data_IF_175485408089
#
_entry.id   IF_175485408089
#
_cell.length_a   1.000
_cell.length_b   1.000
_cell.length_c   1.000
_cell.angle_alpha   90.00
_cell.angle_beta   90.00
_cell.angle_gamma   90.00
#
_symmetry.space_group_name_H-M   'P 1'
#
loop_
_entity.id
_entity.type
_entity.pdbx_description
1 polymer ?
#
# COMPACT_ATOMS: atom_id res chain seq x y z
N UNK A 1 19.69 18.44 2.14
CA UNK A 1 18.54 17.98 2.96
C UNK A 1 18.13 17.19 4.56
N UNK A 2 17.55 18.53 4.90
CA UNK A 2 17.20 18.03 6.35
C UNK A 2 16.09 16.62 5.99
N UNK A 3 16.84 15.71 7.12
CA UNK A 3 15.81 14.72 6.91
C UNK A 3 14.35 15.18 8.01
N UNK A 4 13.80 15.28 7.48
CA UNK A 4 11.68 15.91 8.40
C UNK A 4 11.82 15.18 9.42
N UNK A 5 11.91 14.02 9.00
CA UNK A 5 11.35 12.44 10.12
C UNK A 5 12.54 11.68 11.01
N UNK A 6 13.62 12.61 10.83
CA UNK A 6 14.62 12.02 11.54
C UNK A 6 14.59 12.02 13.11
N UNK A 7 13.53 12.85 13.20
CA UNK A 7 13.46 13.55 14.94
C UNK A 7 12.03 13.27 14.96
N UNK A 8 11.41 12.67 14.65
CA UNK A 8 10.10 12.44 14.77
C UNK A 8 10.14 11.67 15.78
N UNK A 9 9.01 11.52 16.59
CA UNK A 9 8.95 10.12 17.54
C UNK A 9 8.16 9.05 17.04
N UNK A 10 7.54 9.09 16.16
CA UNK A 10 7.34 7.40 15.21
C UNK A 10 8.62 7.34 14.34
N UNK A 11 9.09 8.27 13.99
CA UNK A 11 10.48 7.36 13.46
C UNK A 11 11.76 7.01 14.28
N UNK A 12 11.73 7.71 15.75
CA UNK A 12 12.36 7.52 16.66
C UNK A 12 12.47 5.77 16.95
N UNK A 13 10.78 5.29 17.26
CA UNK A 13 10.35 4.23 17.58
C UNK A 13 10.62 2.94 16.61
N UNK A 14 10.60 3.85 14.85
CA UNK A 14 10.62 2.48 13.71
C UNK A 14 12.40 2.25 14.00
N UNK A 15 12.69 3.33 14.52
CA UNK A 15 14.75 2.86 14.67
C UNK A 15 14.48 2.02 15.62
N UNK A 16 14.04 1.85 16.68
CA UNK A 16 14.27 0.81 17.99
C UNK A 16 14.20 -0.74 17.30
N UNK A 17 13.00 -0.61 16.76
CA UNK A 17 12.55 -1.72 16.06
C UNK A 17 13.87 -2.16 14.49
N UNK A 18 14.11 -1.48 14.23
CA UNK A 18 15.01 -1.40 13.28
C UNK A 18 16.81 -2.04 13.72
N UNK A 19 16.89 -1.36 14.54
CA UNK A 19 18.10 -2.42 15.36
C UNK A 19 17.80 -3.48 16.07
N UNK A 20 16.68 -3.67 16.78
CA UNK A 20 16.49 -4.77 17.40
C UNK A 20 16.34 -5.96 16.55
N UNK A 21 15.55 -5.72 15.46
CA UNK A 21 15.92 -6.79 14.17
C UNK A 21 17.22 -6.81 13.63
N UNK A 22 18.00 -6.10 13.56
CA UNK A 22 19.69 -6.34 13.16
C UNK A 22 20.48 -6.80 14.05
N UNK A 23 19.88 -6.72 15.83
CA UNK A 23 20.64 -7.38 16.54
C UNK A 23 20.51 -9.06 16.58
N UNK A 24 18.89 -9.03 16.34
CA UNK A 24 18.39 -10.24 16.23
C UNK A 24 19.15 -11.36 15.09
N UNK A 25 19.01 -10.49 14.04
CA UNK A 25 19.30 -11.06 12.78
C UNK A 25 21.05 -11.05 12.69
N UNK A 26 22.17 -10.36 13.21
CA UNK A 26 23.21 -10.26 13.38
C UNK A 26 23.55 -9.27 12.01
N UNK A 27 24.84 -8.87 12.23
CA UNK A 27 25.42 -7.15 11.39
C UNK A 27 25.61 -7.59 10.28
N UNK A 28 26.41 -8.76 10.12
CA UNK A 28 27.23 -9.33 8.87
C UNK A 28 25.88 -10.26 7.54
N UNK A 29 24.55 -10.71 8.10
CA UNK A 29 23.69 -11.15 7.57
C UNK A 29 22.21 -9.96 7.27
N UNK A 30 22.57 -8.76 7.75
CA UNK A 30 21.71 -8.14 7.70
C UNK A 30 22.85 -6.99 6.19
N UNK A 31 23.84 -6.64 6.19
CA UNK A 31 24.95 -6.41 5.40
C UNK A 31 24.65 -7.23 4.17
N UNK A 32 24.57 -8.56 3.96
CA UNK A 32 24.62 -9.07 3.17
C UNK A 32 23.40 -9.07 2.26
N UNK A 33 21.87 -8.71 3.13
CA UNK A 33 20.35 -9.37 2.70
C UNK A 33 20.26 -7.25 1.95
N UNK A 34 20.93 -6.53 2.76
CA UNK A 34 20.74 -5.16 2.74
C UNK A 34 22.18 -4.95 0.88
N UNK A 35 23.04 -5.33 0.87
CA UNK A 35 23.68 -5.91 -0.28
C UNK A 35 22.59 -6.08 -1.57
N UNK A 36 22.33 -7.03 -1.10
CA UNK A 36 20.77 -7.63 -2.72
C UNK A 36 19.84 -6.63 -2.99
N UNK A 37 19.17 -6.35 -1.74
CA UNK A 37 18.51 -4.84 -2.35
C UNK A 37 18.71 -4.04 -3.04
N UNK A 38 20.42 -3.25 -2.75
CA UNK A 38 20.83 -2.25 -3.21
C UNK A 38 21.09 -2.94 -4.55
N UNK A 39 21.81 -3.84 -5.01
CA UNK A 39 21.75 -4.78 -6.42
C UNK A 39 20.90 -4.78 -7.19
N UNK A 40 19.85 -5.12 -6.09
CA UNK A 40 18.32 -5.38 -7.37
C UNK A 40 17.92 -3.79 -7.83
N UNK A 41 18.51 -2.95 -6.92
CA UNK A 41 18.01 -1.46 -7.64
C UNK A 41 18.57 -1.01 -8.74
N UNK A 42 20.20 -0.95 -8.57
CA UNK A 42 20.44 -1.01 -9.16
C UNK A 42 21.20 -1.42 -10.63
N UNK A 43 20.18 -2.65 -10.68
CA UNK A 43 20.33 -3.44 -11.78
C UNK A 43 18.64 -2.58 -12.71
N UNK A 44 17.86 -2.27 -11.70
CA UNK A 44 16.36 -2.06 -12.21
C UNK A 44 16.70 0.00 -12.60
N UNK A 45 17.34 0.36 -12.25
CA UNK A 45 17.93 1.84 -12.38
C UNK A 45 18.71 1.63 -13.99
N UNK A 46 19.93 0.74 -14.30
CA UNK A 46 20.54 -0.05 -15.10
C UNK A 46 19.79 0.36 -16.87
N UNK A 47 18.74 -0.54 -15.84
CA UNK A 47 17.84 -1.18 -17.58
C UNK A 47 17.03 0.08 -17.64
N UNK A 48 16.37 0.89 -16.91
CA UNK A 48 15.34 2.03 -16.67
C UNK A 48 15.78 3.15 -17.78
N UNK A 49 17.27 3.67 -17.44
CA UNK A 49 18.07 4.28 -18.15
C UNK A 49 19.16 4.34 -18.91
N UNK A 50 18.59 3.08 -19.29
CA UNK A 50 19.60 2.73 -20.98
C UNK A 50 20.80 2.20 -20.94
N UNK A 51 21.59 1.62 -19.67
CA UNK A 51 22.97 1.01 -19.50
C UNK A 51 23.21 -0.41 -19.74
N UNK A 52 22.07 -0.96 -19.96
CA UNK A 52 21.63 -2.35 -19.77
C UNK A 52 20.42 -2.93 -21.17
N UNK A 53 20.64 -3.79 -22.11
CA UNK A 53 19.59 -4.14 -22.66
C UNK A 53 18.87 -5.47 -21.82
N UNK A 54 17.16 -5.34 -22.15
CA UNK A 54 16.39 -6.58 -21.52
C UNK A 54 16.17 -7.22 -22.64
N UNK A 55 16.70 -8.22 -22.24
CA UNK A 55 16.64 -10.19 -22.85
C UNK A 55 15.09 -9.98 -23.18
N UNK A 56 14.71 -10.39 -24.41
CA UNK A 56 12.90 -10.97 -24.96
C UNK A 56 11.98 -11.15 -24.15
N UNK A 57 12.37 -12.27 -23.36
CA UNK A 57 11.40 -12.70 -22.46
C UNK A 57 10.54 -12.09 -20.91
N UNK A 58 11.84 -11.08 -20.85
CA UNK A 58 11.26 -10.14 -19.84
C UNK A 58 10.54 -9.47 -19.72
N UNK A 59 9.60 -8.95 -20.95
CA UNK A 59 8.84 -7.70 -21.39
C UNK A 59 7.70 -7.36 -20.20
N UNK A 60 8.32 -7.17 -18.85
CA UNK A 60 7.50 -6.46 -17.81
C UNK A 60 8.22 -5.23 -17.90
N UNK A 61 6.98 -4.52 -18.76
CA UNK A 61 7.42 -3.02 -19.34
C UNK A 61 7.73 -2.12 -18.18
N UNK A 62 7.17 -2.53 -16.50
CA UNK A 62 7.88 -1.97 -15.87
C UNK A 62 8.33 -2.33 -14.84
N UNK A 63 9.54 -2.57 -14.69
CA UNK A 63 10.20 -3.17 -13.50
C UNK A 63 9.15 -2.84 -12.02
N UNK A 64 9.23 -3.77 -10.87
CA UNK A 64 7.90 -3.24 -9.98
C UNK A 64 9.44 -2.63 -8.94
N UNK A 65 8.66 -1.37 -8.09
CA UNK A 65 9.53 -0.80 -6.50
C UNK A 65 9.14 -1.58 -6.04
N UNK A 66 9.82 -2.73 -5.68
CA UNK A 66 9.76 -3.77 -4.62
C UNK A 66 10.88 -4.94 -4.81
N UNK A 67 11.51 -5.45 -4.06
CA UNK A 67 12.29 -6.51 -3.57
C UNK A 67 10.96 -8.01 -3.34
N UNK A 68 10.55 -8.46 -4.33
CA UNK A 68 9.79 -9.52 -3.48
C UNK A 68 10.44 -10.49 -3.22
N UNK A 69 11.67 -11.04 -3.18
CA UNK A 69 12.46 -12.19 -2.99
C UNK A 69 12.63 -11.74 -1.09
N UNK A 70 12.36 -11.09 -0.85
CA UNK A 70 13.20 -10.55 0.52
C UNK A 70 12.43 -9.16 0.83
N UNK A 71 11.10 -9.22 1.50
CA UNK A 71 10.42 -8.43 1.60
C UNK A 71 10.72 -7.79 3.02
N UNK A 72 11.34 -8.22 4.17
CA UNK A 72 11.63 -7.75 5.30
C UNK A 72 12.67 -7.31 5.48
N UNK A 73 14.01 -7.92 4.34
CA UNK A 73 15.27 -6.85 4.29
C UNK A 73 14.78 -5.62 3.43
N UNK A 74 14.05 -5.51 2.46
CA UNK A 74 13.32 -4.47 1.71
C UNK A 74 12.65 -3.35 2.83
N UNK A 75 11.79 -3.70 3.46
CA UNK A 75 11.53 -2.29 4.53
C UNK A 75 12.27 -2.43 5.62
N UNK A 76 13.55 -2.87 6.03
CA UNK A 76 14.70 -2.84 7.06
C UNK A 76 15.04 -1.89 6.60
N UNK A 77 15.37 -1.60 5.01
CA UNK A 77 16.21 -0.69 3.81
C UNK A 77 15.69 0.27 4.11
N UNK A 78 13.89 0.50 4.03
CA UNK A 78 13.30 1.68 3.49
C UNK A 78 13.57 2.91 5.02
N UNK A 79 13.40 1.79 6.28
CA UNK A 79 13.97 2.59 7.78
C UNK A 79 14.87 3.06 7.84
N UNK A 80 16.19 1.91 7.39
CA UNK A 80 17.47 2.66 7.49
C UNK A 80 17.86 3.82 6.79
N UNK A 81 16.92 3.91 5.64
CA UNK A 81 17.42 5.09 4.74
C UNK A 81 16.97 6.68 5.22
N UNK A 82 15.98 6.47 6.27
CA UNK A 82 15.78 7.74 7.31
C UNK A 82 16.70 8.34 8.13
N UNK A 83 17.49 7.43 8.58
CA UNK A 83 18.33 7.68 9.25
C UNK A 83 20.26 8.11 8.51
N UNK A 84 20.13 6.86 7.70
CA UNK A 84 21.75 7.31 7.57
C UNK A 84 21.50 7.28 5.97
N UNK A 85 20.72 7.22 5.17
CA UNK A 85 20.60 7.90 3.49
C UNK A 85 19.09 8.61 3.22
N UNK A 86 19.13 9.70 3.58
CA UNK A 86 17.89 10.07 3.66
C UNK A 86 17.28 10.62 2.02
N UNK A 87 18.16 10.99 1.20
CA UNK A 87 18.39 11.05 -0.33
C UNK A 87 17.57 9.66 -0.83
N UNK A 88 17.71 8.37 -0.29
CA UNK A 88 17.13 6.89 -0.72
C UNK A 88 16.06 6.93 -0.05
N UNK A 89 15.38 5.93 -1.06
CA UNK A 89 13.67 5.57 -0.42
C UNK A 89 12.82 5.65 -1.61
N UNK A 90 11.49 5.32 -1.24
CA UNK A 90 10.36 5.32 -2.04
C UNK A 90 9.25 5.57 -0.96
N UNK A 91 8.29 6.93 -1.22
CA UNK A 91 7.48 7.25 -0.40
C UNK A 91 6.32 6.50 -0.68
N UNK A 92 5.78 5.54 -1.82
CA UNK A 92 4.93 5.13 -1.64
C UNK A 92 4.23 3.79 -0.55
N UNK A 93 6.23 2.90 -0.54
CA UNK A 93 6.14 1.80 0.41
C UNK A 93 6.86 2.05 1.70
N UNK A 94 6.97 2.99 1.63
CA UNK A 94 7.60 3.76 3.29
C UNK A 94 6.69 3.78 4.40
N UNK A 95 5.24 4.52 3.29
CA UNK A 95 4.21 5.09 4.39
C UNK A 95 3.67 3.65 4.65
N UNK A 96 3.30 2.20 4.13
CA UNK A 96 3.12 1.17 3.99
C UNK A 96 3.36 0.60 5.35
N UNK A 97 5.01 0.79 5.59
CA UNK A 97 5.79 0.25 6.71
C UNK A 97 6.24 0.68 8.06
N UNK A 98 6.45 2.18 7.85
CA UNK A 98 6.62 2.97 9.33
C UNK A 98 5.32 2.86 10.01
N UNK A 99 4.34 2.67 9.93
CA UNK A 99 3.36 2.68 11.00
C UNK A 99 4.07 0.95 11.87
N UNK A 100 4.04 0.04 11.43
CA UNK A 100 4.08 -1.08 11.53
C UNK A 100 5.78 -1.26 12.53
N UNK A 101 7.02 -0.97 12.01
CA UNK A 101 7.87 -0.43 12.37
C UNK A 101 7.73 0.43 14.17
N UNK A 102 7.20 1.77 13.69
CA UNK A 102 6.90 2.64 15.23
C UNK A 102 6.40 2.10 15.83
N UNK A 103 4.69 1.09 15.44
CA UNK A 103 3.99 0.47 16.60
C UNK A 103 5.11 -1.15 17.06
N UNK A 104 6.05 -1.66 16.77
CA UNK A 104 7.16 -2.83 17.43
C UNK A 104 7.56 -2.18 18.06
N UNK A 105 8.79 -0.97 18.09
CA UNK A 105 9.53 -0.11 18.75
C UNK A 105 9.11 0.83 19.64
N UNK A 106 7.86 0.99 19.69
CA UNK A 106 7.48 1.88 20.71
C UNK A 106 6.41 0.92 22.06
N UNK A 107 6.53 -0.43 21.18
CA UNK A 107 5.80 -1.37 22.28
C UNK A 107 6.81 -2.60 22.52
N UNK A 108 8.16 -2.41 22.39
CA UNK A 108 9.20 -3.59 22.29
C UNK A 108 9.72 -4.19 23.23
N UNK A 109 9.40 -3.35 24.69
CA UNK A 109 9.62 -4.13 25.99
C UNK A 109 8.34 -4.90 26.38
N UNK A 110 7.20 -4.67 26.08
CA UNK A 110 6.13 -5.33 26.02
C UNK A 110 5.35 -6.38 25.25
N UNK A 111 6.32 -6.65 24.26
CA UNK A 111 6.11 -7.44 23.32
C UNK A 111 6.90 -8.33 23.36
N UNK A 112 7.98 -8.28 23.83
CA UNK A 112 9.26 -9.20 24.11
C UNK A 112 8.86 -9.97 25.77
N UNK A 113 7.85 -9.51 25.93
CA UNK A 113 7.45 -10.04 27.54
C UNK A 113 6.34 -11.04 27.17
N UNK A 114 6.10 -11.20 25.91
CA UNK A 114 4.94 -11.92 24.88
C UNK A 114 5.73 -13.74 24.96
N UNK A 115 4.95 -14.73 25.81
CA UNK A 115 5.65 -15.97 25.62
C UNK A 115 5.58 -16.45 24.18
N UNK A 116 6.67 -17.15 24.00
CA UNK A 116 6.32 -17.06 22.20
C UNK A 116 6.36 -16.13 21.22
N UNK A 117 7.32 -15.27 21.61
CA UNK A 117 7.59 -13.89 20.95
C UNK A 117 8.95 -13.97 19.95
N UNK A 118 9.77 -14.61 20.53
CA UNK A 118 11.36 -15.03 20.02
C UNK A 118 10.82 -16.08 18.27
N UNK A 119 9.85 -17.05 18.86
CA UNK A 119 9.80 -17.77 17.52
C UNK A 119 9.06 -16.95 16.68
N UNK A 120 8.66 -16.10 16.59
CA UNK A 120 7.42 -15.40 16.04
C UNK A 120 8.58 -13.90 15.33
N UNK A 121 9.51 -13.48 15.97
CA UNK A 121 10.70 -12.69 15.43
C UNK A 121 11.07 -13.65 14.36
N UNK A 122 11.50 -14.65 14.85
CA UNK A 122 13.06 -15.84 14.33
C UNK A 122 11.90 -15.96 12.52
N UNK A 123 10.89 -16.18 12.63
CA UNK A 123 9.96 -16.48 11.69
C UNK A 123 9.92 -14.92 10.46
N UNK A 124 9.33 -13.91 11.20
CA UNK A 124 9.99 -12.76 10.32
C UNK A 124 10.81 -12.34 9.85
N UNK A 125 12.29 -12.76 10.39
CA UNK A 125 13.65 -12.41 10.12
C UNK A 125 13.61 -13.55 8.83
N UNK A 126 13.16 -14.94 8.98
CA UNK A 126 13.43 -15.49 7.76
C UNK A 126 13.15 -15.43 6.34
N UNK A 127 13.88 -15.47 5.50
CA UNK A 127 13.88 -14.49 3.83
C UNK A 127 13.15 -16.04 2.96
N UNK A 128 13.17 -17.15 3.92
CA UNK A 128 11.99 -18.17 3.24
C UNK A 128 11.28 -18.14 3.29
N UNK A 129 10.33 -18.02 4.81
CA UNK A 129 9.01 -17.62 4.95
C UNK A 129 8.44 -16.95 4.13
N UNK A 130 9.20 -15.44 3.93
CA UNK A 130 9.11 -14.04 3.31
C UNK A 130 7.26 -13.73 3.42
N UNK A 131 7.02 -13.73 4.43
CA UNK A 131 5.09 -13.24 4.30
C UNK A 131 5.33 -12.43 5.92
N UNK A 132 6.12 -11.17 6.03
CA UNK A 132 6.50 -10.31 6.93
C UNK A 132 5.03 -9.91 6.99
N UNK A 133 4.04 -9.27 6.47
CA UNK A 133 3.04 -8.64 6.57
C UNK A 133 2.10 -9.10 7.18
N UNK A 134 2.01 -10.76 7.15
CA UNK A 134 1.15 -11.68 8.40
C UNK A 134 1.83 -11.45 9.42
N UNK A 135 3.03 -11.81 9.73
CA UNK A 135 3.48 -11.68 10.89
C UNK A 135 3.21 -10.42 11.82
N UNK A 136 3.69 -9.51 10.54
CA UNK A 136 3.12 -7.45 11.58
C UNK A 136 2.02 -7.39 11.83
N UNK A 137 0.82 -8.29 10.91
CA UNK A 137 -1.00 -8.17 11.89
C UNK A 137 -0.58 -8.95 12.78
N UNK A 138 0.06 -10.21 12.93
CA UNK A 138 -0.45 -10.92 14.63
C UNK A 138 0.53 -9.84 15.49
N UNK A 139 1.71 -9.39 15.43
CA UNK A 139 2.03 -8.47 16.39
C UNK A 139 1.26 -7.47 16.86
N UNK A 140 0.75 -6.68 15.82
CA UNK A 140 -0.29 -5.56 15.76
C UNK A 140 -1.60 -6.34 17.19
N UNK A 141 -1.96 -7.33 16.43
CA UNK A 141 -3.00 -7.79 17.40
C UNK A 141 -2.31 -7.97 18.58
N UNK A 142 -1.68 -9.15 18.74
CA UNK A 142 -1.32 -9.17 20.48
C UNK A 142 -0.61 -7.90 21.20
N UNK A 143 -0.23 -6.79 20.16
CA UNK A 143 0.23 -5.43 21.35
C UNK A 143 -1.33 -5.01 21.71
N UNK A 144 -2.06 -5.12 21.03
CA UNK A 144 -3.38 -4.20 20.87
C UNK A 144 -3.93 -5.17 22.22
N UNK A 145 -3.88 -6.44 22.49
CA UNK A 145 -4.44 -7.22 23.77
C UNK A 145 -3.76 -6.82 25.19
N UNK A 146 -2.09 -7.09 24.52
CA UNK A 146 -1.50 -6.32 25.60
C UNK A 146 -1.80 -4.58 26.32
N UNK A 147 -2.02 -4.30 25.40
CA UNK A 147 -2.64 -2.96 25.74
C UNK A 147 -3.92 -2.61 26.68
N UNK A 148 -4.74 -3.56 25.84
CA UNK A 148 -6.06 -3.94 26.97
C UNK A 148 -5.84 -4.76 28.37
N UNK A 149 -4.40 -4.79 28.76
CA UNK A 149 -4.34 -6.07 29.70
C UNK A 149 -4.62 -7.42 29.64
N UNK A 150 -4.38 -7.51 28.43
CA UNK A 150 -4.57 -9.15 28.49
C UNK A 150 -3.18 -10.15 28.71
N UNK A 151 -2.81 -11.10 28.89
CA UNK A 151 -1.61 -11.65 29.23
C UNK A 151 -1.69 -12.31 28.11
N UNK A 152 -0.99 -12.18 27.12
CA UNK A 152 -0.70 -13.02 25.25
C UNK A 152 -0.11 -13.75 25.44
N UNK A 153 0.08 -14.82 24.76
CA UNK A 153 0.66 -16.36 24.41
C UNK A 153 0.57 -16.32 22.90
N UNK A 154 1.79 -16.63 22.31
CA UNK A 154 1.99 -16.97 20.79
C UNK A 154 1.67 -18.47 20.58
N UNK A 155 1.56 -18.79 19.54
CA UNK A 155 1.08 -20.48 19.93
C UNK A 155 1.34 -21.27 18.72
N UNK A 156 2.79 -21.62 18.88
CA UNK A 156 3.31 -22.55 17.37
C UNK A 156 2.99 -23.43 16.62
N UNK A 157 3.38 -23.12 15.30
CA UNK A 157 2.75 -24.20 14.98
C UNK A 157 2.71 -25.74 14.97
N UNK A 158 1.97 -26.42 14.68
CA UNK A 158 1.96 -27.55 14.62
C UNK A 158 1.55 -28.65 13.33
N UNK A 159 2.39 -29.38 13.02
CA UNK A 159 2.51 -29.78 11.88
C UNK A 159 0.99 -30.82 11.71
N UNK A 160 0.90 -31.20 13.12
CA UNK A 160 -0.11 -32.73 13.01
C UNK A 160 -1.71 -32.23 13.26
N UNK A 161 -1.74 -30.85 13.74
CA UNK A 161 -3.12 -30.26 13.95
C UNK A 161 -2.84 -28.77 13.81
N UNK A 162 -4.24 -28.02 13.03
CA UNK A 162 -4.57 -27.05 13.80
C UNK A 162 -4.22 -25.90 14.91
N UNK A 163 -3.56 -24.98 14.69
CA UNK A 163 -3.81 -24.33 15.42
C UNK A 163 -3.99 -23.13 15.53
N UNK A 164 -4.58 -22.20 16.34
CA UNK A 164 -5.04 -20.60 16.62
C UNK A 164 -3.48 -20.21 16.60
N UNK A 165 -3.53 -18.41 16.36
CA UNK A 165 -2.07 -17.95 16.38
C UNK A 165 -1.91 -17.40 17.48
N UNK A 166 -2.77 -17.03 18.75
CA UNK A 166 -2.80 -16.86 20.23
C UNK A 166 -3.67 -16.89 20.97
N UNK A 167 -3.03 -16.99 21.87
CA UNK A 167 -3.98 -16.92 23.20
C UNK A 167 -4.26 -16.01 24.36
N UNK A 168 -5.28 -15.23 24.84
CA UNK A 168 -5.58 -14.51 25.72
C UNK A 168 -5.89 -15.11 26.62
N UNK A 169 -5.70 -14.62 28.09
CA UNK A 169 -5.86 -14.77 29.14
C UNK A 169 -6.28 -13.25 30.10
N UNK A 170 -6.97 -12.85 31.00
CA UNK A 170 -7.90 -12.33 31.47
C UNK A 170 -9.02 -12.83 32.80
N UNK A 171 -8.64 -12.37 34.57
CA UNK A 171 -9.71 -12.12 34.77
C UNK A 171 -10.20 -14.09 35.11
N UNK A 172 -9.55 -14.97 34.50
CA UNK A 172 -10.07 -16.46 34.32
C UNK A 172 -10.76 -16.61 33.32
N UNK A 173 -10.75 -15.57 32.69
CA UNK A 173 -11.36 -15.86 30.64
C UNK A 173 -10.15 -16.55 29.97
N UNK A 174 -10.35 -16.95 29.32
CA UNK A 174 -9.53 -17.85 28.21
C UNK A 174 -10.05 -17.54 26.76
N UNK A 175 -8.96 -16.48 25.92
CA UNK A 175 -9.88 -17.15 24.20
C UNK A 175 -8.69 -17.54 23.66
N UNK A 176 -9.24 -18.24 22.07
CA UNK A 176 -8.58 -18.88 21.40
C UNK A 176 -8.23 -17.01 20.13
N UNK A 177 -6.97 -17.14 19.76
CA UNK A 177 -7.24 -15.62 18.79
C UNK A 177 -6.72 -16.35 17.73
N UNK A 178 -7.49 -16.06 16.15
CA UNK A 178 -6.53 -16.38 15.19
C UNK A 178 -6.61 -14.93 14.05
N UNK A 179 -5.37 -14.91 13.17
CA UNK A 179 -5.29 -13.88 12.67
C UNK A 179 -5.49 -14.42 11.23
N UNK A 180 -5.68 -13.55 10.35
CA UNK A 180 -5.88 -13.86 8.56
C UNK A 180 -5.32 -12.13 8.06
N UNK A 181 -4.56 -12.20 6.89
CA UNK A 181 -4.58 -11.20 7.10
C UNK A 181 -4.86 -11.13 4.78
N UNK A 182 -5.86 -10.61 4.26
CA UNK A 182 -5.96 -10.50 2.90
C UNK A 182 -5.12 -9.96 1.95
N UNK A 183 -4.91 -11.07 0.48
CA UNK A 183 -3.86 -10.18 0.30
C UNK A 183 -3.89 -8.81 0.29
N UNK A 184 -2.90 -7.75 -0.59
CA UNK A 184 -3.24 -6.93 -0.92
C UNK A 184 -4.23 -6.43 -1.90
N UNK A 185 -4.06 -7.11 -3.32
CA UNK A 185 -4.36 -6.46 -4.44
C UNK A 185 -5.45 -8.21 -5.02
N UNK A 186 -6.54 -7.74 -5.03
CA UNK A 186 -7.47 -8.76 -5.69
C UNK A 186 -6.89 -8.98 -7.29
N UNK A 187 -7.12 -10.65 -7.51
CA UNK A 187 -6.21 -11.13 -8.87
C UNK A 187 -7.15 -10.48 -10.00
N UNK A 188 -8.63 -9.98 -10.03
CA UNK A 188 -9.30 -9.01 -10.82
C UNK A 188 -8.46 -7.77 -10.70
N UNK A 189 -8.06 -6.96 -9.86
CA UNK A 189 -7.78 -5.37 -9.72
C UNK A 189 -5.93 -5.79 -11.01
N UNK A 190 -5.20 -6.62 -10.35
CA UNK A 190 -4.02 -6.94 -11.03
C UNK A 190 -4.04 -7.26 -12.49
N UNK A 191 -5.60 -7.65 -13.32
CA UNK A 191 -5.96 -7.79 -14.53
C UNK A 191 -6.40 -7.41 -15.10
N UNK A 192 -7.13 -6.21 -14.29
CA UNK A 192 -7.46 -4.52 -14.94
C UNK A 192 -6.16 -3.69 -14.94
N UNK A 193 -5.08 -3.85 -14.05
CA UNK A 193 -3.83 -3.01 -14.42
C UNK A 193 -2.96 -3.71 -15.34
N UNK A 194 -3.16 -4.80 -15.67
CA UNK A 194 -2.43 -5.57 -16.67
C UNK A 194 -3.41 -4.65 -18.25
N UNK A 195 -4.60 -4.70 -18.09
CA UNK A 195 -5.38 -4.44 -19.16
C UNK A 195 -5.37 -2.94 -19.16
N UNK A 196 -4.92 -2.03 -18.53
CA UNK A 196 -5.15 -0.72 -18.25
C UNK A 196 -3.35 -0.49 -18.75
N UNK A 197 -2.93 -1.59 -18.56
CA UNK A 197 -1.23 -1.09 -19.15
C UNK A 197 -1.31 -1.01 -20.69
N UNK A 198 -2.03 -2.46 -21.60
CA UNK A 198 -2.15 -2.45 -22.63
C UNK A 198 -2.09 -1.05 -23.78
N UNK A 199 -3.34 -0.29 -23.00
CA UNK A 199 -3.87 1.30 -23.88
C UNK A 199 -2.97 2.38 -22.95
N UNK A 200 -2.72 2.18 -21.80
CA UNK A 200 -2.05 3.52 -21.44
C UNK A 200 -0.40 3.34 -22.09
N UNK A 201 -0.02 2.20 -22.35
CA UNK A 201 1.45 1.79 -23.13
C UNK A 201 1.38 2.89 -24.59
N UNK A 202 0.65 2.66 -25.26
CA UNK A 202 0.03 2.83 -26.72
C UNK A 202 0.07 4.39 -27.22
N UNK A 203 -0.53 4.96 -25.92
CA UNK A 203 -0.82 6.24 -25.87
C UNK A 203 0.21 7.18 -25.10
N UNK A 204 1.22 6.54 -24.21
CA UNK A 204 2.26 7.03 -24.00
C UNK A 204 3.11 7.25 -24.75
N UNK A 205 3.68 6.02 -25.95
CA UNK A 205 4.12 5.94 -26.77
C UNK A 205 4.53 6.94 -28.10
N UNK A 206 3.11 7.33 -28.75
CA UNK A 206 2.41 8.24 -29.43
C UNK A 206 2.73 9.66 -28.87
N UNK A 207 2.35 10.57 -27.26
CA UNK A 207 2.79 11.31 -26.59
C UNK A 207 4.41 11.87 -27.02
N UNK A 208 5.21 10.50 -25.97
CA UNK A 208 6.36 10.87 -26.22
C UNK A 208 7.18 10.84 -27.60
N UNK A 209 7.15 10.08 -28.04
CA UNK A 209 6.91 10.31 -29.90
C UNK A 209 7.20 11.73 -30.73
N UNK A 210 5.83 12.16 -30.16
CA UNK A 210 5.24 13.82 -30.41
C UNK A 210 6.13 14.90 -29.94
N UNK A 211 6.26 14.40 -28.71
CA UNK A 211 7.19 15.05 -27.86
C UNK A 211 5.74 16.16 -27.02
N UNK A 212 4.93 15.36 -27.24
CA UNK A 212 3.67 16.01 -26.24
C UNK A 212 3.17 16.43 -24.82
N UNK A 213 2.56 17.11 -24.41
CA UNK A 213 2.82 17.16 -23.05
C UNK A 213 1.14 17.77 -22.08
N UNK A 214 1.07 16.76 -21.69
CA UNK A 214 -0.82 16.54 -21.28
C UNK A 214 -0.56 16.19 -19.84
N UNK A 215 -1.85 16.04 -19.32
CA UNK A 215 -2.48 15.53 -18.35
C UNK A 215 -3.69 15.00 -18.68
N UNK A 216 -3.69 13.69 -18.10
CA UNK A 216 -5.18 13.05 -18.78
C UNK A 216 -5.95 12.00 -17.80
N UNK A 217 -6.78 12.73 -17.22
CA UNK A 217 -7.93 11.74 -16.77
C UNK A 217 -8.51 10.99 -17.15
N UNK A 218 -9.16 9.62 -16.70
CA UNK A 218 -9.64 8.71 -17.62
C UNK A 218 -10.70 8.03 -16.91
N UNK A 219 -12.12 8.09 -17.16
CA UNK A 219 -13.14 7.44 -16.39
C UNK A 219 -13.36 6.21 -17.15
N UNK A 220 -13.17 4.64 -16.51
CA UNK A 220 -13.78 3.93 -17.54
C UNK A 220 -15.07 3.39 -16.49
N UNK A 221 -16.75 3.51 -17.35
CA UNK A 221 -17.73 3.27 -17.55
C UNK A 221 -17.88 1.67 -17.32
N UNK A 222 -16.89 0.97 -18.19
CA UNK A 222 -17.03 -0.43 -18.75
C UNK A 222 -16.10 -1.34 -17.95
N UNK A 223 -15.81 -2.47 -17.53
CA UNK A 223 -14.52 -3.16 -17.03
C UNK A 223 -13.41 -2.77 -18.24
N UNK A 224 -12.52 -2.66 -18.09
CA UNK A 224 -10.89 -1.80 -18.82
C UNK A 224 -11.15 -2.69 -20.00
N UNK A 225 -11.22 -4.17 -19.66
CA UNK A 225 -11.13 -5.39 -20.57
C UNK A 225 -12.04 -5.35 -21.91
N UNK A 226 -13.37 -4.55 -21.58
CA UNK A 226 -13.97 -4.70 -22.42
C UNK A 226 -14.26 -3.46 -23.43
N UNK A 227 -13.38 -2.66 -23.37
CA UNK A 227 -13.10 -1.66 -24.45
C UNK A 227 -12.00 -2.00 -25.46
N UNK A 228 -11.81 -0.83 -26.68
CA UNK A 228 -10.80 -1.44 -27.68
C UNK A 228 -8.97 -1.07 -27.02
N UNK A 229 -8.55 -1.44 -27.47
CA UNK A 229 -6.88 -1.48 -26.70
C UNK A 229 -6.46 0.10 -27.46
N UNK A 230 -7.05 0.41 -28.42
CA UNK A 230 -6.91 1.82 -29.24
C UNK A 230 -7.72 2.72 -28.76
N UNK A 231 -8.86 2.54 -27.55
CA UNK A 231 -9.96 3.50 -27.25
C UNK A 231 -8.93 4.59 -26.59
N UNK A 232 -8.13 4.67 -25.85
CA UNK A 232 -7.19 6.05 -25.84
C UNK A 232 -6.70 6.37 -26.70
N UNK A 233 -6.14 5.70 -27.43
CA UNK A 233 -5.04 7.04 -28.78
C UNK A 233 -6.21 7.47 -29.69
N UNK A 234 -7.51 6.87 -30.15
CA UNK A 234 -8.16 7.39 -31.14
C UNK A 234 -9.14 8.54 -30.12
N UNK A 235 -9.91 8.21 -29.07
CA UNK A 235 -10.37 9.38 -28.32
C UNK A 235 -9.26 10.89 -27.95
N UNK A 236 -8.03 10.58 -27.86
CA UNK A 236 -7.29 11.22 -28.33
C UNK A 236 -7.04 12.01 -28.93
N UNK A 237 -6.88 11.57 -30.20
CA UNK A 237 -6.89 11.97 -31.68
C UNK A 237 -7.87 12.87 -32.10
N UNK A 238 -9.36 11.99 -31.53
CA UNK A 238 -10.31 12.82 -32.05
C UNK A 238 -10.73 13.66 -30.79
N UNK A 239 -10.21 14.35 -30.14
CA UNK A 239 -9.97 15.73 -29.17
C UNK A 239 -9.11 16.55 -29.79
N UNK A 240 -8.16 16.16 -30.24
CA UNK A 240 -7.27 16.72 -31.10
C UNK A 240 -7.71 17.64 -32.24
N UNK A 241 -8.87 16.54 -33.07
CA UNK A 241 -9.19 17.72 -33.98
C UNK A 241 -10.08 18.27 -33.92
N UNK A 242 -11.30 17.96 -32.74
CA UNK A 242 -12.17 18.97 -32.44
C UNK A 242 -12.05 20.15 -31.62
N UNK A 243 -10.70 20.29 -31.68
CA UNK A 243 -9.78 21.54 -31.18
C UNK A 243 -10.71 22.71 -31.15
N UNK A 244 -11.68 23.59 -30.53
CA UNK A 244 -11.78 24.42 -30.63
C UNK A 244 -11.27 25.30 -29.27
N UNK A 245 -9.41 25.90 -29.61
CA UNK A 245 -8.70 27.24 -28.87
C UNK A 245 -8.72 26.61 -27.58
N UNK A 246 -8.77 25.84 -26.28
CA UNK A 246 -8.88 25.34 -25.23
C UNK A 246 -8.17 25.17 -24.73
N UNK A 247 -7.75 25.12 -23.76
CA UNK A 247 -6.56 24.04 -22.54
C UNK A 247 -7.30 23.03 -22.03
N UNK A 248 -8.35 22.60 -22.00
CA UNK A 248 -8.95 21.72 -21.96
C UNK A 248 -10.01 21.16 -22.84
N UNK A 249 -9.83 19.64 -23.21
CA UNK A 249 -10.40 18.92 -24.09
C UNK A 249 -11.23 18.01 -23.30
N UNK A 250 -12.25 17.60 -24.02
CA UNK A 250 -12.92 16.32 -22.88
C UNK A 250 -13.81 15.60 -24.10
N UNK A 251 -13.88 14.42 -23.71
CA UNK A 251 -14.56 13.17 -24.71
C UNK A 251 -15.23 12.27 -23.44
N UNK A 252 -17.06 12.17 -24.26
CA UNK A 252 -17.42 11.31 -23.24
C UNK A 252 -18.16 10.40 -24.35
N UNK A 253 -17.51 9.02 -23.85
CA UNK A 253 -18.45 8.05 -25.12
C UNK A 253 -19.69 7.18 -23.62
N UNK A 254 -20.03 6.23 -24.44
CA UNK A 254 -20.31 5.18 -23.34
C UNK A 254 -19.83 4.04 -22.74
N UNK A 255 -18.34 3.95 -23.33
CA UNK A 255 -16.95 3.45 -22.56
C UNK A 255 -16.63 3.70 -21.19
N UNK A 256 -15.86 5.24 -21.83
CA UNK A 256 -14.88 6.32 -21.14
C UNK A 256 -15.74 7.56 -20.49
N UNK A 257 -14.91 8.63 -19.95
CA UNK A 257 -15.14 9.68 -20.12
C UNK A 257 -13.36 10.60 -20.34
N UNK A 258 -13.29 10.85 -20.40
CA UNK A 258 -11.70 11.75 -21.14
C UNK A 258 -11.60 13.05 -20.32
N UNK A 259 -11.09 13.62 -19.52
CA UNK A 259 -10.49 15.11 -19.41
C UNK A 259 -9.14 15.42 -19.82
N UNK A 260 -8.80 16.17 -21.19
CA UNK A 260 -7.19 16.30 -21.11
C UNK A 260 -7.11 17.64 -20.87
N UNK A 261 -6.03 18.13 -20.45
CA UNK A 261 -5.17 19.37 -20.24
C UNK A 261 -3.63 19.90 -20.36
N UNK A 262 -4.01 20.18 -21.36
CA UNK A 262 -1.83 20.90 -22.19
C UNK A 262 -1.28 21.15 -20.00
N UNK A 263 0.43 20.89 -20.06
CA UNK A 263 0.67 20.84 -19.34
C UNK A 263 1.86 22.04 -19.86
N UNK A 264 2.17 22.91 -18.85
CA UNK A 264 3.09 24.28 -19.06
C UNK A 264 4.79 23.70 -18.22
N UNK A 265 5.22 22.93 -19.50
CA UNK A 265 6.54 22.63 -18.76
C UNK A 265 7.59 23.59 -18.84
N UNK A 266 7.47 25.05 -19.12
CA UNK A 266 7.71 25.96 -18.56
C UNK A 266 7.39 26.41 -17.12
N UNK A 267 6.68 26.71 -16.57
CA UNK A 267 6.49 26.72 -15.62
C UNK A 267 6.40 25.64 -14.52
N UNK A 268 6.33 23.94 -14.81
CA UNK A 268 6.93 23.03 -14.60
C UNK A 268 8.44 23.05 -14.31
N UNK A 269 9.13 23.31 -15.12
CA UNK A 269 10.53 23.09 -14.76
C UNK A 269 11.02 24.70 -13.89
N UNK A 270 10.15 25.74 -14.03
CA UNK A 270 10.88 26.60 -13.17
C UNK A 270 10.02 26.16 -11.15
N UNK A 271 9.18 25.33 -11.11
CA UNK A 271 9.14 24.52 -9.90
C UNK A 271 9.98 23.35 -9.66
N UNK A 272 10.66 22.99 -10.30
CA UNK A 272 11.77 21.89 -10.69
C UNK A 272 12.95 22.09 -9.90
N UNK A 273 13.42 23.61 -10.69
CA UNK A 273 14.58 24.20 -10.80
C UNK A 273 15.44 24.39 -8.77
N UNK A 274 14.34 24.47 -8.22
CA UNK A 274 14.51 24.55 -6.63
C UNK A 274 14.13 23.59 -6.22
N UNK A 275 13.49 22.58 -6.14
CA UNK A 275 13.72 21.46 -5.39
C UNK A 275 13.50 19.96 -6.10
N UNK A 276 14.33 19.31 -4.66
CA UNK A 276 15.28 18.29 -4.88
C UNK A 276 13.67 17.03 -5.20
N UNK A 277 13.15 17.00 -6.18
CA UNK A 277 12.03 15.73 -6.16
C UNK A 277 12.28 14.89 -6.78
N UNK A 278 12.21 14.06 -5.93
CA UNK A 278 12.26 12.63 -6.58
C UNK A 278 11.63 11.85 -7.81
N UNK A 279 12.15 11.29 -8.78
CA UNK A 279 11.52 11.04 -9.90
C UNK A 279 10.75 10.29 -9.57
N UNK A 280 10.05 8.73 -9.01
CA UNK A 280 8.85 8.03 -8.65
C UNK A 280 8.36 8.77 -7.11
N UNK A 281 7.87 9.51 -7.06
CA UNK A 281 7.06 10.09 -5.99
C UNK A 281 6.08 10.71 -6.33
N UNK A 282 5.54 11.19 -5.02
CA UNK A 282 4.21 12.26 -5.18
C UNK A 282 4.42 13.30 -5.30
N UNK A 283 5.28 13.84 -4.91
CA UNK A 283 6.03 15.03 -5.51
C UNK A 283 6.05 15.53 -6.65
N UNK A 284 6.78 14.44 -7.54
CA UNK A 284 6.76 14.71 -8.77
C UNK A 284 5.07 14.69 -9.60
N UNK A 285 4.16 14.26 -9.36
CA UNK A 285 3.13 13.93 -9.59
C UNK A 285 2.26 15.46 -9.37
N UNK A 286 1.97 15.90 -8.05
CA UNK A 286 2.30 17.15 -7.39
C UNK A 286 2.52 18.55 -8.66
N UNK A 287 4.05 18.01 -8.11
CA UNK A 287 4.99 19.56 -9.48
C UNK A 287 4.23 19.31 -10.60
N UNK A 288 3.67 18.38 -11.35
CA UNK A 288 3.40 18.14 -12.77
C UNK A 288 1.57 18.63 -12.79
N UNK A 289 0.83 18.36 -11.71
CA UNK A 289 -0.60 18.52 -12.30
C UNK A 289 -1.04 19.55 -10.94
N UNK A 290 -0.35 20.16 -10.44
CA UNK A 290 -0.84 20.68 -8.88
C UNK A 290 -1.33 20.44 -7.59
N UNK A 291 -1.42 18.71 -7.79
CA UNK A 291 -1.77 18.04 -6.87
C UNK A 291 -1.55 16.74 -6.88
N UNK A 292 -1.34 15.81 -5.62
CA UNK A 292 -1.56 13.75 -5.58
C UNK A 292 -2.57 13.48 -4.43
N UNK A 293 -3.18 12.40 -5.35
CA UNK A 293 -4.55 12.89 -4.75
C UNK A 293 -4.39 10.79 -3.76
N UNK A 294 -3.73 10.28 -2.45
CA UNK A 294 -3.49 9.33 -2.39
C UNK A 294 -4.36 8.57 -3.07
N UNK A 295 -3.99 7.18 -3.26
CA UNK A 295 -4.44 6.06 -3.89
C UNK A 295 -4.80 6.05 -5.25
N UNK A 296 -4.66 7.42 -6.01
CA UNK A 296 -5.23 7.47 -7.39
C UNK A 296 -4.01 7.05 -8.40
N UNK A 297 -4.68 5.90 -9.32
CA UNK A 297 -3.61 5.56 -10.03
C UNK A 297 -3.00 6.07 -11.28
N UNK A 298 -2.19 6.50 -11.05
CA UNK A 298 -1.36 7.40 -11.86
C UNK A 298 -0.01 6.55 -12.53
N UNK A 299 -0.26 7.08 -13.93
CA UNK A 299 0.99 6.82 -14.84
C UNK A 299 1.66 7.75 -15.46
N UNK A 300 3.24 8.04 -15.66
CA UNK A 300 3.82 9.52 -15.73
C UNK A 300 5.42 8.53 -16.49
N UNK A 301 4.99 9.17 -17.95
CA UNK A 301 5.79 8.69 -18.72
C UNK A 301 6.65 10.51 -19.18
N UNK A 302 7.65 10.74 -18.50
CA UNK A 302 8.29 11.94 -18.89
C UNK A 302 9.74 12.10 -20.01
N UNK A 303 9.97 12.65 -20.56
CA UNK A 303 11.01 13.13 -21.12
C UNK A 303 11.93 14.05 -20.64
N UNK A 304 12.69 13.51 -19.96
CA UNK A 304 14.26 14.29 -18.83
C UNK A 304 14.70 14.82 -20.27
N UNK A 305 15.29 16.28 -19.14
CA UNK A 305 16.78 16.99 -20.18
C UNK A 305 17.59 16.93 -19.14
N UNK A 306 16.95 16.79 -17.44
CA UNK A 306 18.34 16.48 -16.65
C UNK A 306 17.60 15.92 -15.39
N UNK A 307 18.47 14.86 -15.27
CA UNK A 307 18.41 14.04 -13.78
C UNK A 307 19.33 14.22 -12.85
N UNK A 308 19.79 14.00 -11.89
CA UNK A 308 21.30 13.86 -10.90
C UNK A 308 20.49 13.23 -9.80
N UNK A 309 21.66 12.45 -9.06
CA UNK A 309 21.73 11.60 -7.94
C UNK A 309 22.27 12.47 -6.53
N UNK A 310 21.42 12.24 -5.44
CA UNK A 310 21.85 12.62 -4.31
C UNK A 310 21.97 11.85 -3.50
N UNK A 311 23.19 12.37 -2.74
CA UNK A 311 23.52 10.85 -1.71
C UNK A 311 25.32 10.88 -1.96
N UNK A 312 26.07 10.70 -0.88
CA UNK A 312 27.62 10.88 -0.64
C UNK A 312 28.25 9.25 -1.05
N UNK A 313 27.39 7.83 -1.08
CA UNK A 313 28.23 6.84 -1.56
C UNK A 313 27.14 5.89 -2.25
N UNK A 314 27.94 5.98 -3.49
CA UNK A 314 27.38 5.37 -5.19
C UNK A 314 27.43 4.00 -5.03
N UNK A 315 28.21 3.07 -3.90
CA UNK A 315 27.68 1.70 -3.92
C UNK A 315 26.67 1.50 -2.77
N UNK A 316 26.01 2.26 -2.18
CA UNK A 316 24.76 1.89 -1.10
C UNK A 316 23.29 2.81 -1.40
N UNK A 317 23.34 4.12 -2.28
CA UNK A 317 22.79 5.18 -2.44
C UNK A 317 21.76 4.52 -3.51
N UNK A 318 20.83 4.01 -3.28
CA UNK A 318 20.08 3.67 -4.89
C UNK A 318 18.31 4.15 -4.20
N UNK A 319 17.55 4.20 -5.57
CA UNK A 319 16.39 5.37 -5.21
C UNK A 319 16.81 6.92 -5.15
N UNK A 320 17.76 7.27 -5.43
CA UNK A 320 17.93 8.54 -5.17
C UNK A 320 18.42 9.97 -6.44
N UNK A 321 17.31 9.33 -7.49
CA UNK A 321 17.50 9.83 -8.86
C UNK A 321 16.39 11.00 -8.83
N UNK A 322 16.81 12.20 -8.98
CA UNK A 322 16.07 13.22 -8.63
C UNK A 322 15.56 14.45 -9.98
N UNK A 323 14.89 15.11 -10.36
CA UNK A 323 14.67 15.46 -11.74
C UNK A 323 14.43 16.75 -11.10
N UNK A 324 15.60 17.54 -12.28
CA UNK A 324 15.65 18.90 -12.54
C UNK A 324 15.24 19.61 -13.42
N UNK A 325 14.89 19.04 -14.97
CA UNK A 325 14.21 19.53 -15.81
C UNK A 325 13.65 18.42 -16.70
N UNK A 326 12.44 18.66 -17.23
CA UNK A 326 11.86 18.12 -18.71
C UNK A 326 11.93 18.54 -19.66
N UNK A 327 11.74 17.61 -20.38
CA UNK A 327 11.27 18.08 -21.90
C UNK A 327 10.06 18.33 -22.33
N UNK A 328 9.48 16.97 -21.84
CA UNK A 328 7.70 17.05 -22.08
C UNK A 328 7.35 15.80 -21.18
N UNK A 329 6.04 15.85 -20.51
CA UNK A 329 5.39 15.13 -19.74
C UNK A 329 3.90 14.88 -20.16
N UNK A 330 3.50 13.28 -20.09
CA UNK A 330 2.32 12.69 -20.02
C UNK A 330 2.17 12.19 -18.33
N UNK A 331 1.03 12.50 -18.18
CA UNK A 331 0.81 12.13 -16.85
C UNK A 331 -1.16 11.61 -17.07
N UNK A 332 -1.20 10.09 -16.80
CA UNK A 332 -2.68 9.67 -16.80
C UNK A 332 -3.36 9.12 -15.61
N UNK A 333 -3.87 9.65 -15.36
CA UNK A 333 -5.17 9.19 -13.80
C UNK A 333 -5.93 8.26 -14.80
N UNK A 334 -5.97 7.05 -13.70
CA UNK A 334 -7.34 6.54 -14.35
C UNK A 334 -8.12 5.85 -13.21
N UNK A 335 -9.22 5.60 -13.27
CA UNK A 335 -10.47 5.27 -12.48
C UNK A 335 -11.63 4.32 -13.13
N UNK A 336 -11.88 3.46 -12.57
CA UNK A 336 -13.27 2.38 -12.96
C UNK A 336 -14.30 2.70 -12.27
N UNK A 337 -15.35 2.82 -12.46
CA UNK A 337 -16.75 2.92 -12.15
C UNK A 337 -17.81 1.99 -12.53
N UNK A 338 -17.59 1.47 -13.10
CA UNK A 338 -18.17 -0.16 -13.58
C UNK A 338 -18.52 -0.74 -12.16
N UNK A 339 -19.76 -1.09 -12.11
CA UNK A 339 -20.50 -1.89 -10.49
C UNK A 339 -19.96 -3.46 -11.07
N UNK A 340 -19.60 -3.85 -11.89
CA UNK A 340 -18.84 -5.38 -11.95
C UNK A 340 -17.73 -5.16 -12.00
N UNK A 341 -16.35 -3.92 -12.46
CA UNK A 341 -15.21 -3.97 -11.70
C UNK A 341 -15.35 -3.67 -10.35
N UNK A 342 -16.28 -3.25 -9.63
CA UNK A 342 -16.12 -2.50 -8.15
C UNK A 342 -16.32 -3.79 -7.53
N UNK A 343 -17.70 -4.84 -7.72
CA UNK A 343 -18.14 -6.12 -7.21
C UNK A 343 -17.06 -6.83 -6.99
N UNK A 344 -16.41 -7.27 -8.41
CA UNK A 344 -15.12 -7.99 -8.96
C UNK A 344 -13.72 -7.69 -7.32
N UNK A 345 -13.79 -6.54 -7.72
CA UNK A 345 -12.71 -5.68 -6.60
C UNK A 345 -12.87 -6.10 -5.17
N UNK A 346 -13.95 -6.01 -4.88
CA UNK A 346 -14.46 -6.17 -3.54
C UNK A 346 -14.83 -7.24 -3.02
N UNK A 347 -13.22 -8.22 -2.94
CA UNK A 347 -13.03 -9.37 -2.00
C UNK A 347 -13.58 -9.27 -0.90
N UNK A 348 -14.54 -10.86 -0.72
CA UNK A 348 -15.31 -11.08 0.24
C UNK A 348 -14.21 -12.13 1.52
N UNK A 349 -14.40 -12.31 2.70
CA UNK A 349 -13.79 -12.78 4.03
C UNK A 349 -14.05 -14.19 3.84
N UNK A 350 -14.69 -14.79 3.07
CA UNK A 350 -15.57 -16.07 3.53
C UNK A 350 -14.77 -17.48 3.33
N UNK A 351 -13.79 -17.12 2.22
CA UNK A 351 -12.70 -18.36 2.68
C UNK A 351 -11.78 -17.86 3.18
N UNK A 352 -11.47 -17.20 4.16
CA UNK A 352 -10.46 -16.61 5.32
C UNK A 352 -11.45 -17.23 6.80
N UNK A 353 -12.55 -16.39 6.67
CA UNK A 353 -13.65 -17.17 7.57
C UNK A 353 -13.61 -18.63 8.10
N UNK A 354 -13.81 -19.25 6.73
CA UNK A 354 -13.95 -20.94 6.68
C UNK A 354 -12.64 -21.46 7.46
N UNK A 355 -11.26 -20.93 6.83
CA UNK A 355 -10.04 -21.58 7.51
C UNK A 355 -9.78 -20.96 8.76
N UNK A 356 -9.78 -19.51 9.50
CA UNK A 356 -10.01 -19.50 10.78
C UNK A 356 -11.02 -20.06 11.81
N UNK A 357 -12.17 -20.33 11.61
CA UNK A 357 -13.09 -21.00 12.38
C UNK A 357 -12.58 -22.18 12.51
N UNK A 358 -11.76 -22.96 11.44
CA UNK A 358 -11.40 -24.88 11.56
C UNK A 358 -10.08 -24.52 12.25
N UNK A 359 -9.09 -23.28 12.35
CA UNK A 359 -8.34 -23.27 13.25
C UNK A 359 -8.40 -22.99 14.72
N UNK A 360 -9.89 -22.28 14.85
CA UNK A 360 -10.36 -22.17 16.55
C UNK A 360 -10.49 -23.84 16.85
N UNK A 361 -9.75 -24.13 17.88
CA UNK A 361 -10.06 -25.17 19.04
C UNK A 361 -11.40 -25.18 19.81
N UNK A 362 -12.20 -26.35 19.68
CA UNK A 362 -13.68 -26.46 20.72
C UNK A 362 -13.50 -26.36 21.98
N UNK A 363 -12.71 -26.46 22.56
CA UNK A 363 -12.28 -26.31 23.88
C UNK A 363 -12.85 -24.90 24.61
N UNK A 364 -12.17 -23.87 23.96
CA UNK A 364 -12.51 -23.03 24.56
C UNK A 364 -13.41 -21.32 23.36
N UNK A 365 -13.78 -20.30 24.20
CA UNK A 365 -14.38 -19.46 22.81
C UNK A 365 -13.24 -18.93 21.66
N UNK A 366 -13.64 -18.80 20.77
CA UNK A 366 -12.76 -18.24 19.88
C UNK A 366 -12.67 -16.61 19.10
N UNK A 367 -12.15 -16.21 19.39
CA UNK A 367 -11.76 -14.42 18.61
C UNK A 367 -11.42 -14.64 16.94
N UNK A 368 -11.38 -14.29 16.04
CA UNK A 368 -10.77 -13.49 14.59
C UNK A 368 -10.67 -12.44 14.52
N UNK A 369 -9.51 -12.54 14.08
CA UNK A 369 -9.42 -11.09 13.32
C UNK A 369 -8.68 -11.19 12.06
N UNK A 370 -9.27 -10.00 11.01
CA UNK A 370 -8.86 -10.03 9.85
C UNK A 370 -8.77 -8.66 9.39
N UNK A 371 -7.48 -8.91 8.67
CA UNK A 371 -6.78 -7.41 8.25
C UNK A 371 -6.63 -7.38 7.06
N UNK A 372 -7.16 -6.22 6.50
CA UNK A 372 -7.24 -5.98 5.47
C UNK A 372 -6.62 -4.40 4.73
N UNK A 373 -5.84 -4.32 3.70
CA UNK A 373 -5.17 -3.28 3.25
C UNK A 373 -6.39 -2.35 2.68
N UNK A 374 -6.54 -0.91 2.58
CA UNK A 374 -7.62 -0.19 0.85
C UNK A 374 -6.87 0.43 -0.18
N UNK A 375 -6.41 -0.47 -1.29
CA UNK A 375 -6.38 0.33 -2.50
C UNK A 375 -6.94 0.63 -3.82
N UNK A 376 -7.81 0.25 -3.55
CA UNK A 376 -9.12 0.15 -5.02
C UNK A 376 -9.54 1.13 -5.28
N UNK A 377 -9.74 2.15 -4.00
CA UNK A 377 -10.85 3.41 -3.97
C UNK A 377 -12.00 3.35 -2.85
N UNK A 378 -12.65 4.15 -2.79
CA UNK A 378 -13.53 4.21 -1.26
C UNK A 378 -15.06 3.38 -1.60
N UNK A 379 -15.06 3.40 -2.87
CA UNK A 379 -16.48 2.82 -3.57
C UNK A 379 -16.39 1.25 -3.70
N UNK A 380 -15.09 0.86 -4.11
CA UNK A 380 -14.47 -0.80 -3.71
C UNK A 380 -15.06 -0.43 -2.42
N UNK A 381 -14.34 -0.61 -1.32
CA UNK A 381 -14.05 -0.65 -0.14
C UNK A 381 -15.53 -0.41 0.80
N UNK A 382 -16.39 0.35 0.22
CA UNK A 382 -17.57 0.37 0.76
C UNK A 382 -18.60 -0.45 0.24
N UNK A 383 -18.38 -1.25 -0.72
CA UNK A 383 -19.29 -2.70 -1.89
C UNK A 383 -18.47 -3.83 -0.61
N UNK A 384 -16.82 -3.94 -0.53
CA UNK A 384 -16.39 -5.09 0.31
C UNK A 384 -17.13 -5.01 1.75
N UNK A 385 -17.04 -3.82 2.18
CA UNK A 385 -17.54 -3.33 3.68
C UNK A 385 -18.84 -4.22 3.43
N UNK A 386 -19.72 -3.69 2.62
CA UNK A 386 -21.30 -4.32 2.53
C UNK A 386 -21.54 -5.96 2.54
N UNK A 387 -20.50 -6.71 1.62
CA UNK A 387 -20.09 -7.95 1.16
C UNK A 387 -19.51 -8.82 2.73
N UNK A 388 -18.56 -8.21 3.43
CA UNK A 388 -18.35 -9.05 4.40
C UNK A 388 -19.25 -8.77 5.68
N UNK A 389 -20.20 -8.01 5.73
CA UNK A 389 -20.88 -7.89 7.31
C UNK A 389 -22.07 -8.96 6.48
N UNK A 390 -22.64 -8.74 5.42
CA UNK A 390 -23.84 -9.95 5.03
C UNK A 390 -22.81 -11.22 5.05
N UNK A 391 -21.66 -11.45 4.76
CA UNK A 391 -21.20 -13.09 4.91
C UNK A 391 -21.46 -13.10 6.59
N UNK A 392 -20.69 -12.36 7.44
CA UNK A 392 -20.55 -12.54 9.14
C UNK A 392 -21.70 -12.60 9.56
N UNK A 393 -23.08 -11.95 9.15
CA UNK A 393 -24.19 -12.01 9.53
C UNK A 393 -25.01 -13.37 9.11
N UNK A 394 -24.67 -14.00 8.45
CA UNK A 394 -24.93 -14.96 7.73
C UNK A 394 -23.83 -16.67 7.76
N UNK A 395 -22.93 -16.32 8.10
CA UNK A 395 -22.24 -17.25 8.54
C UNK A 395 -22.62 -18.59 9.59
N UNK A 396 -22.62 -19.84 8.73
CA UNK A 396 -22.24 -20.66 9.78
C UNK A 396 -21.19 -21.44 10.56
N UNK A 397 -21.49 -21.07 11.76
CA UNK A 397 -20.30 -21.28 12.55
C UNK A 397 -20.07 -22.76 13.50
N UNK A 398 -20.43 -23.72 13.00
CA UNK A 398 -20.92 -25.02 13.44
C UNK A 398 -21.09 -25.21 14.78
N UNK A 399 -20.28 -25.90 15.02
CA UNK A 399 -19.87 -26.45 16.86
C UNK A 399 -18.72 -25.04 17.51
N UNK A 400 -18.51 -24.33 16.62
CA UNK A 400 -17.12 -23.43 16.65
C UNK A 400 -17.68 -22.08 18.01
N UNK A 401 -17.43 -21.73 19.06
CA UNK A 401 -18.08 -20.85 19.91
C UNK A 401 -17.28 -19.46 19.59
N UNK A 402 -17.31 -18.67 18.69
CA UNK A 402 -16.77 -17.79 17.78
C UNK A 402 -17.93 -16.20 18.32
N UNK A 403 -16.84 -16.31 19.75
CA UNK A 403 -17.31 -14.61 20.22
C UNK A 403 -17.09 -13.12 19.75
N UNK A 404 -16.01 -13.16 18.80
CA UNK A 404 -15.95 -12.01 18.12
C UNK A 404 -15.21 -12.07 17.12
N UNK A 405 -15.59 -11.41 15.89
CA UNK A 405 -14.86 -10.87 14.52
C UNK A 405 -14.44 -9.61 14.70
N UNK A 406 -13.20 -9.02 14.23
CA UNK A 406 -12.65 -8.01 13.84
C UNK A 406 -12.06 -8.02 12.77
N UNK A 407 -12.35 -7.13 11.84
CA UNK A 407 -12.04 -6.60 10.38
C UNK A 407 -11.26 -5.21 10.86
N UNK A 408 -9.76 -5.32 10.71
CA UNK A 408 -8.96 -4.12 10.79
C UNK A 408 -8.52 -3.99 9.25
N UNK A 409 -9.08 -2.67 9.04
CA UNK A 409 -8.92 -2.14 7.69
C UNK A 409 -7.61 -1.05 7.71
N UNK A 410 -6.80 -0.88 7.21
CA UNK A 410 -5.81 0.42 7.11
C UNK A 410 -5.83 0.65 6.00
N UNK A 411 -6.10 2.05 5.61
CA UNK A 411 -5.35 2.76 4.63
C UNK A 411 -4.06 3.60 4.42
N UNK A 412 -3.50 3.39 3.38
CA UNK A 412 -2.19 3.98 3.57
C UNK A 412 -2.29 5.56 2.99
N UNK A 413 -1.98 7.06 3.03
CA UNK A 413 -1.82 8.28 2.69
C UNK A 413 -0.40 8.99 2.36
N UNK A 414 -0.16 8.45 1.39
CA UNK A 414 1.17 9.03 1.24
C UNK A 414 0.87 10.53 1.01
N UNK A 415 1.92 11.92 0.93
CA UNK A 415 1.76 12.68 0.50
C UNK A 415 2.94 12.90 -0.08
N UNK A 416 3.15 14.07 -0.77
CA UNK A 416 4.55 15.02 -1.00
C UNK A 416 5.33 15.22 -0.12
N UNK A 417 5.04 15.57 0.85
CA UNK A 417 5.90 15.61 2.00
C UNK A 417 5.59 14.89 3.51
N UNK A 418 4.78 14.24 3.38
CA UNK A 418 4.57 13.68 4.88
C UNK A 418 4.08 12.22 4.31
N UNK A 419 3.32 11.11 5.03
CA UNK A 419 2.67 10.27 5.16
C UNK A 419 1.28 10.09 6.33
N UNK A 420 0.15 9.95 6.06
CA UNK A 420 -0.13 9.25 7.09
C UNK A 420 -1.35 8.39 7.14
N UNK A 421 -1.69 7.16 7.77
CA UNK A 421 -2.83 6.29 7.80
C UNK A 421 -4.01 6.70 8.11
N UNK A 422 -4.90 5.84 7.84
CA UNK A 422 -6.39 6.10 8.18
C UNK A 422 -6.54 4.41 8.90
N UNK A 423 -6.81 4.20 10.06
CA UNK A 423 -7.16 2.89 10.72
C UNK A 423 -9.10 2.87 11.12
N UNK A 424 -9.91 1.95 10.48
CA UNK A 424 -11.39 1.33 10.80
C UNK A 424 -11.35 0.29 11.05
N UNK A 425 -11.69 -0.34 12.71
CA UNK A 425 -12.02 -1.79 13.01
C UNK A 425 -13.43 -1.31 13.31
N UNK A 426 -13.80 -2.54 12.31
CA UNK A 426 -15.15 -2.88 12.30
C UNK A 426 -15.41 -4.25 12.77
N UNK A 427 -16.48 -4.78 14.04
CA UNK A 427 -16.75 -5.73 14.70
C UNK A 427 -17.81 -5.99 14.77
N UNK A 428 -18.21 -7.70 14.75
CA UNK A 428 -19.15 -8.54 15.22
C UNK A 428 -18.90 -9.17 16.62
N UNK A 429 -19.78 -8.98 17.59
CA UNK A 429 -19.59 -9.18 18.97
C UNK A 429 -20.87 -10.23 19.52
N UNK A 430 -21.06 -11.50 19.61
CA UNK A 430 -21.59 -12.02 20.34
C UNK A 430 -21.63 -11.57 22.18
N UNK A 431 -21.05 -11.25 22.71
CA UNK A 431 -20.31 -11.00 24.02
C UNK A 431 -19.95 -10.24 24.21
N UNK A 432 -20.18 -9.91 25.32
CA UNK A 432 -19.31 -8.19 25.85
C UNK A 432 -18.22 -8.24 25.75
N UNK A 433 -17.16 -9.60 25.96
CA UNK A 433 -16.19 -9.93 26.50
C UNK A 433 -15.66 -10.45 24.51
N UNK A 434 -14.25 -10.04 24.38
CA UNK A 434 -13.29 -9.00 25.24
C UNK A 434 -13.83 -7.83 25.18
N UNK A 435 -14.19 -6.92 26.25
CA UNK A 435 -13.99 -5.59 26.08
C UNK A 435 -12.57 -4.88 26.63
N UNK A 436 -12.50 -4.37 24.45
CA UNK A 436 -11.15 -3.84 24.27
C UNK A 436 -11.79 -2.16 24.66
N UNK A 437 -10.59 -1.54 25.19
CA UNK A 437 -10.86 -0.23 25.69
C UNK A 437 -10.77 0.44 24.18
N UNK A 438 -9.84 0.58 23.19
CA UNK A 438 -9.79 0.63 21.87
C UNK A 438 -9.33 -0.31 21.01
N UNK A 439 -9.99 -0.39 19.58
CA UNK A 439 -9.79 -1.30 18.79
C UNK A 439 -9.03 -0.99 17.44
N UNK A 440 -7.95 -0.10 17.47
CA UNK A 440 -6.94 0.27 16.45
C UNK A 440 -5.60 -0.50 17.01
N UNK A 441 -5.26 -0.69 15.99
CA UNK A 441 -3.57 -1.66 15.70
C UNK A 441 -2.29 -0.62 16.16
N UNK A 442 -2.50 0.31 15.30
CA UNK A 442 -1.56 0.82 14.73
C UNK A 442 -1.86 2.35 15.27
N UNK A 443 -2.92 2.93 15.54
CA UNK A 443 -2.89 4.51 16.44
C UNK A 443 -3.16 4.29 17.78
N UNK A 444 -2.88 5.05 18.68
CA UNK A 444 -2.92 5.23 19.97
C UNK A 444 -4.21 6.03 20.39
N UNK A 445 -4.88 7.01 19.53
CA UNK A 445 -5.67 7.89 19.99
C UNK A 445 -6.92 7.73 18.57
N UNK A 446 -7.96 8.11 18.81
CA UNK A 446 -9.04 8.45 17.72
C UNK A 446 -9.57 9.70 18.05
N UNK A 447 -8.98 10.17 16.80
CA UNK A 447 -9.21 11.55 16.15
C UNK A 447 -10.96 11.25 15.64
N UNK A 448 -12.28 11.73 16.54
CA UNK A 448 -13.27 11.13 16.46
C UNK A 448 -13.68 11.42 15.14
N UNK A 449 -13.85 10.24 14.37
CA UNK A 449 -15.38 9.99 13.23
C UNK A 449 -15.99 8.50 13.41
N UNK A 450 -17.26 8.54 13.50
CA UNK A 450 -17.70 7.34 14.16
C UNK A 450 -18.17 6.62 12.75
N UNK A 451 -17.24 6.80 11.64
CA UNK A 451 -18.05 6.52 10.44
C UNK A 451 -16.72 5.46 10.24
N UNK A 452 -16.66 4.37 9.43
CA UNK A 452 -15.64 4.10 8.02
C UNK A 452 -14.84 5.10 7.41
N UNK A 453 -13.84 5.31 7.49
CA UNK A 453 -13.01 6.33 6.42
C UNK A 453 -13.30 6.68 5.30
N UNK A 454 -13.84 5.47 4.41
CA UNK A 454 -13.88 5.65 3.16
C UNK A 454 -15.66 6.10 2.88
N UNK A 455 -16.38 6.48 3.76
CA UNK A 455 -17.43 7.26 3.82
C UNK A 455 -17.08 8.22 3.67
N UNK A 456 -16.11 9.69 4.70
CA UNK A 456 -15.69 11.03 4.34
C UNK A 456 -14.93 10.74 2.93
N UNK A 457 -14.21 10.00 2.54
CA UNK A 457 -13.55 9.48 1.23
C UNK A 457 -14.77 9.86 -0.18
N UNK A 458 -16.14 9.37 0.24
CA UNK A 458 -16.79 9.03 -0.51
C UNK A 458 -17.97 10.91 -0.57
N UNK A 459 -17.94 10.93 0.66
CA UNK A 459 -18.56 12.23 0.52
C UNK A 459 -17.70 13.34 -0.07
N UNK A 460 -16.09 13.64 0.34
CA UNK A 460 -15.62 14.34 0.03
C UNK A 460 -15.70 14.52 -1.32
N UNK A 461 -15.58 13.34 -2.59
CA UNK A 461 -15.57 13.28 -3.76
C UNK A 461 -16.36 13.69 -4.74
N UNK A 462 -18.52 13.22 -3.72
CA UNK A 462 -19.17 13.46 -4.75
C UNK A 462 -19.54 14.96 -4.29
N UNK A 463 -18.87 15.68 -2.97
CA UNK A 463 -19.06 17.42 -3.38
C UNK A 463 -18.37 18.02 -4.26
N UNK A 464 -17.17 17.23 -4.87
CA UNK A 464 -16.09 18.04 -5.56
C UNK A 464 -16.94 17.80 -6.80
N UNK A 465 -17.66 16.85 -6.76
CA UNK A 465 -18.58 16.48 -8.62
C UNK A 465 -19.64 17.93 -8.42
N UNK A 466 -19.83 18.21 -7.67
CA UNK A 466 -21.38 19.45 -7.52
C UNK A 466 -20.62 20.62 -7.21
N UNK A 467 -19.44 20.83 -7.11
CA UNK A 467 -18.97 22.35 -7.14
C UNK A 467 -18.15 22.55 -8.50
N UNK A 468 -17.67 21.34 -9.43
CA UNK A 468 -17.06 21.47 -10.59
C UNK A 468 -18.31 21.22 -12.29
#
# INVERSE_FOLDING_TARGET
>A
MLNIYANEEWAIDAKKALIFFISRMGDTKWTERRAKVISYFHNVESIQYGTKEIKTDEKKAILPIAVYEDWIAWYMYLVESIFYRPSCGDTLQSARIFPFFSMIGKNLSTLLDIDGIETKIDELLNEKKNQPDAIFFELAVANLYCKNGWKVCFIPESIFYKSPDLQIRKNGKQYWVECKRMQKVSDYSENERLEWQKRSIKLSELLNYQKLSYYIDITFKVPVADTDENILVDTFIDCLKAKESGKIMESKTSQIEVIIKTLDISSINKNLEDKNIRNNSPEIIEALIGEYISGGNYVTALGYDELYKLGTNKDMDVLNIYVNKIKNACIMKWTNISDHSIDMKAKDIKRLLVKAVNQIPSDNPGIIHIGYENLDGPYVERKRFLKIQNTIQNFDYKDKDIQAIFCNNIQLLATSNNFDWAETACFYKKSVDPNLKNHLLLADSIDKFNQPHWEEDIYNLEKKDSED
#
